data_IF_552889810713
#
_entry.id   IF_552889810713
#
_cell.length_a   1.000
_cell.length_b   1.000
_cell.length_c   1.000
_cell.angle_alpha   90.00
_cell.angle_beta   90.00
_cell.angle_gamma   90.00
#
_symmetry.space_group_name_H-M   'P 1'
#
loop_
_entity.id
_entity.type
_entity.pdbx_description
1 polymer ?
#
# COMPACT_ATOMS: atom_id res chain seq x y z
N UNK A 1 16.06 -13.07 16.46
CA UNK A 1 16.71 -14.18 14.97
C UNK A 1 17.23 -12.79 14.56
N UNK A 2 18.61 -13.18 14.27
CA UNK A 2 19.55 -12.05 13.55
C UNK A 2 19.52 -11.70 12.20
N UNK A 3 19.10 -12.42 11.53
CA UNK A 3 18.57 -12.31 9.79
C UNK A 3 17.31 -11.83 9.64
N UNK A 4 16.32 -11.46 10.87
CA UNK A 4 14.85 -11.11 10.46
C UNK A 4 15.27 -9.17 11.02
N UNK A 5 15.74 -9.71 11.76
CA UNK A 5 16.41 -7.91 12.54
C UNK A 5 16.85 -7.46 11.56
N UNK A 6 17.67 -7.48 10.69
CA UNK A 6 18.54 -7.27 9.26
C UNK A 6 17.49 -6.76 8.75
N UNK A 7 16.26 -7.84 7.99
CA UNK A 7 15.56 -7.30 6.83
C UNK A 7 14.44 -6.73 7.47
N UNK A 8 13.85 -6.83 8.68
CA UNK A 8 12.85 -5.65 9.04
C UNK A 8 13.57 -3.88 9.13
N UNK A 9 15.43 -4.17 9.53
CA UNK A 9 16.04 -2.79 9.43
C UNK A 9 15.96 -1.87 7.70
N UNK A 10 16.00 -3.02 7.25
CA UNK A 10 15.92 -3.05 5.76
C UNK A 10 14.59 -2.38 5.24
N UNK A 11 13.85 -3.16 5.43
CA UNK A 11 12.15 -2.86 4.92
C UNK A 11 11.60 -1.17 6.15
N UNK A 12 12.18 -0.60 7.08
CA UNK A 12 12.16 0.32 7.58
C UNK A 12 13.23 1.85 6.63
N UNK A 13 13.95 0.88 6.05
CA UNK A 13 14.78 2.61 5.34
C UNK A 13 14.44 2.38 4.12
N UNK A 14 13.71 1.05 3.31
CA UNK A 14 12.95 1.54 2.48
C UNK A 14 11.60 1.94 2.25
N UNK A 15 10.47 1.62 3.07
CA UNK A 15 9.57 2.61 3.73
C UNK A 15 9.54 3.88 3.76
N UNK A 16 10.86 4.45 4.58
CA UNK A 16 11.46 5.85 4.55
C UNK A 16 11.53 6.70 3.37
N UNK A 17 12.01 5.79 2.54
CA UNK A 17 12.28 6.16 1.01
C UNK A 17 10.89 6.60 0.19
N UNK A 18 10.04 5.11 0.47
CA UNK A 18 8.87 5.25 -0.10
C UNK A 18 8.10 6.55 0.21
N UNK A 19 7.96 6.82 1.37
CA UNK A 19 7.36 7.50 1.50
C UNK A 19 7.67 8.92 1.32
N UNK A 20 8.87 9.12 1.60
CA UNK A 20 9.52 10.78 0.91
C UNK A 20 8.95 10.76 -0.85
N UNK A 21 9.10 9.73 -1.69
CA UNK A 21 9.32 9.87 -3.30
C UNK A 21 7.49 10.04 -2.84
N UNK A 22 6.65 9.32 -2.46
CA UNK A 22 5.18 9.63 -2.90
C UNK A 22 4.87 11.02 -2.03
N UNK A 23 5.67 11.54 -0.90
CA UNK A 23 4.91 13.04 -0.27
C UNK A 23 5.65 14.20 -1.93
N UNK A 24 7.15 14.01 -2.22
CA UNK A 24 7.20 14.43 -3.55
C UNK A 24 5.93 14.53 -5.01
N UNK A 25 5.60 13.33 -4.68
CA UNK A 25 4.39 12.94 -6.05
C UNK A 25 2.99 13.89 -5.96
N UNK A 26 2.74 14.11 -4.27
CA UNK A 26 1.47 14.96 -3.67
C UNK A 26 1.82 16.23 -3.60
N UNK A 27 3.64 16.20 -3.35
CA UNK A 27 3.18 18.03 -3.27
C UNK A 27 4.02 18.73 -4.22
N UNK A 28 4.44 18.24 -5.42
CA UNK A 28 4.72 18.59 -6.69
C UNK A 28 4.01 18.17 -7.98
N UNK A 29 3.95 16.91 -7.89
CA UNK A 29 3.21 16.84 -9.52
C UNK A 29 1.67 16.45 -9.15
N UNK A 30 0.96 16.26 -8.38
CA UNK A 30 -0.51 16.60 -8.30
C UNK A 30 -0.88 18.11 -8.04
N UNK A 31 0.23 18.45 -6.90
CA UNK A 31 0.21 20.23 -7.10
C UNK A 31 0.10 21.38 -8.37
N UNK A 32 0.96 20.52 -9.14
CA UNK A 32 1.20 21.53 -10.36
C UNK A 32 0.28 21.16 -11.31
N UNK A 33 -0.69 20.18 -10.88
CA UNK A 33 -1.96 19.57 -11.75
C UNK A 33 -3.38 20.22 -11.48
N UNK A 34 -3.12 21.41 -10.49
CA UNK A 34 -4.12 21.16 -9.42
C UNK A 34 -5.07 20.46 -8.82
N UNK A 35 -4.43 19.48 -8.41
CA UNK A 35 -5.06 18.25 -7.77
C UNK A 35 -4.73 18.36 -6.55
N UNK A 36 -5.43 18.63 -5.07
CA UNK A 36 -5.59 18.49 -4.19
C UNK A 36 -6.22 17.17 -3.60
N UNK A 37 -4.53 16.51 -2.79
CA UNK A 37 -4.86 15.70 -1.66
C UNK A 37 -5.14 15.75 -0.01
N UNK A 38 -4.56 16.97 0.10
CA UNK A 38 -4.51 17.44 2.06
C UNK A 38 -5.40 16.91 2.75
N UNK A 39 -6.78 16.65 1.42
CA UNK A 39 -7.86 15.47 2.81
C UNK A 39 -7.28 14.23 3.03
N UNK A 40 -7.36 13.67 1.82
CA UNK A 40 -6.69 12.24 2.15
C UNK A 40 -5.49 12.29 3.27
N UNK A 41 -4.33 12.95 2.56
CA UNK A 41 -3.10 12.75 3.83
C UNK A 41 -3.59 13.08 5.05
N UNK A 42 -4.85 14.08 5.24
CA UNK A 42 -5.25 14.26 6.83
C UNK A 42 -5.64 13.19 7.47
N UNK A 43 -6.36 12.16 6.68
CA UNK A 43 -6.76 10.95 7.24
C UNK A 43 -5.82 9.86 7.51
N UNK A 44 -4.26 9.74 6.88
CA UNK A 44 -3.29 8.69 7.35
C UNK A 44 -2.54 9.87 8.39
N UNK A 45 -2.51 11.13 8.62
CA UNK A 45 -2.05 11.48 9.44
C UNK A 45 -2.51 10.85 10.90
N UNK A 46 -4.05 11.37 10.61
CA UNK A 46 -4.76 10.79 11.85
C UNK A 46 -4.59 9.13 12.46
N UNK A 47 -4.97 8.71 10.88
CA UNK A 47 -4.31 7.18 11.35
C UNK A 47 -2.85 6.92 11.58
N UNK A 48 -1.75 7.37 11.48
CA UNK A 48 -0.82 7.00 12.18
C UNK A 48 -0.02 8.03 13.49
N UNK A 49 -0.77 9.10 13.07
CA UNK A 49 0.02 10.24 14.40
C UNK A 49 -0.94 9.85 15.67
N UNK A 50 -2.48 9.62 15.22
CA UNK A 50 -3.52 9.66 16.39
C UNK A 50 -4.00 8.10 16.87
N UNK A 51 -4.58 7.31 15.97
CA UNK A 51 -5.27 6.19 16.37
C UNK A 51 -4.11 5.06 16.20
N UNK A 52 -2.77 5.17 15.37
CA UNK A 52 -1.98 4.27 15.75
C UNK A 52 -0.65 4.25 16.02
N UNK A 53 -0.96 5.54 17.22
CA UNK A 53 0.28 5.98 17.91
C UNK A 53 1.14 5.20 19.02
N UNK A 54 2.21 5.28 19.57
CA UNK A 54 2.76 4.46 21.17
C UNK A 54 1.81 5.31 21.66
N UNK A 55 1.02 6.57 21.87
CA UNK A 55 -0.15 6.75 22.73
C UNK A 55 -0.86 7.37 21.90
N UNK A 56 -1.96 6.43 21.49
CA UNK A 56 -2.90 6.28 20.81
C UNK A 56 -4.05 8.15 21.72
N UNK A 57 -4.44 8.90 20.81
CA UNK A 57 -5.08 9.67 21.12
C UNK A 57 -4.39 10.24 22.81
N UNK A 58 -3.19 10.26 22.95
CA UNK A 58 -2.66 11.21 24.09
C UNK A 58 -2.49 10.34 25.03
N UNK A 59 -3.04 9.04 25.37
CA UNK A 59 -3.45 8.05 26.75
C UNK A 59 -2.61 6.91 26.51
N UNK A 60 -1.83 6.71 27.79
CA UNK A 60 -0.68 5.44 27.44
C UNK A 60 -1.50 4.27 27.43
N UNK A 61 -1.11 3.03 26.99
CA UNK A 61 -1.59 1.96 27.19
C UNK A 61 -0.35 1.23 28.45
N UNK A 62 -1.42 1.03 28.83
CA UNK A 62 -0.85 -0.01 30.76
C UNK A 62 -0.08 -0.95 29.98
N UNK A 63 1.28 -1.13 30.74
CA UNK A 63 2.42 -2.03 30.86
C UNK A 63 2.12 -3.59 30.42
N UNK A 64 1.01 -4.03 30.67
CA UNK A 64 0.71 -5.26 30.52
C UNK A 64 -0.04 -5.63 29.22
N UNK A 65 -0.75 -4.59 28.61
CA UNK A 65 -1.20 -4.82 27.19
C UNK A 65 -0.13 -4.04 25.55
N UNK A 66 1.28 -3.37 26.38
CA UNK A 66 2.08 -2.59 25.38
C UNK A 66 2.46 -3.73 24.40
N UNK A 67 2.80 -5.28 24.81
CA UNK A 67 2.72 -6.39 23.77
C UNK A 67 1.72 -6.77 22.57
N UNK A 68 0.34 -6.35 23.02
CA UNK A 68 -1.08 -6.67 22.54
C UNK A 68 -0.78 -5.52 21.51
N UNK A 69 -0.38 -4.80 22.19
CA UNK A 69 -1.21 -3.02 21.23
C UNK A 69 0.51 -3.01 20.18
N UNK A 70 1.52 -3.07 20.40
CA UNK A 70 2.40 -3.39 19.22
C UNK A 70 2.25 -4.91 18.04
N UNK A 71 1.51 -5.68 18.68
CA UNK A 71 0.90 -6.95 17.97
C UNK A 71 -0.05 -6.54 17.21
N UNK A 72 -1.20 -5.69 17.74
CA UNK A 72 -2.41 -5.45 17.35
C UNK A 72 -1.56 -4.49 16.12
N UNK A 73 -0.65 -3.52 15.99
CA UNK A 73 -0.14 -2.34 15.22
C UNK A 73 0.54 -3.41 13.82
N UNK A 74 0.94 -4.18 14.00
CA UNK A 74 2.14 -5.04 13.40
C UNK A 74 1.41 -6.42 12.94
N UNK A 75 0.15 -6.38 13.31
CA UNK A 75 -0.62 -7.06 12.30
C UNK A 75 -1.57 -6.02 11.44
N UNK A 76 -1.97 -5.21 11.66
CA UNK A 76 -2.30 -4.14 10.82
C UNK A 76 -1.39 -3.64 9.97
N UNK A 77 -0.06 -3.81 10.03
CA UNK A 77 0.90 -3.55 8.91
C UNK A 77 1.18 -4.72 8.58
N UNK A 78 1.13 -5.60 8.53
CA UNK A 78 1.22 -7.32 7.53
C UNK A 78 0.24 -7.43 6.80
N UNK A 79 -1.11 -6.84 7.71
CA UNK A 79 -1.92 -6.92 6.34
C UNK A 79 -1.97 -5.70 5.05
N UNK A 80 -1.74 -4.49 5.49
CA UNK A 80 -1.48 -3.70 4.75
C UNK A 80 -0.07 -4.07 3.42
N UNK A 81 0.87 -4.61 3.93
CA UNK A 81 1.93 -5.12 3.28
C UNK A 81 1.54 -6.14 2.27
N UNK A 82 0.81 -7.28 2.24
CA UNK A 82 -0.45 -7.83 1.57
C UNK A 82 -0.61 -7.28 0.49
N UNK A 83 -1.60 -6.53 1.36
CA UNK A 83 -2.44 -5.59 0.26
C UNK A 83 -1.45 -4.79 -1.12
N UNK A 84 -0.36 -4.09 -0.54
CA UNK A 84 0.15 -3.28 -1.59
C UNK A 84 1.05 -4.67 -1.85
N UNK A 85 1.24 -5.18 -1.68
CA UNK A 85 1.56 -6.44 -2.27
C UNK A 85 0.82 -6.88 -3.59
N UNK A 86 0.06 -7.13 -3.80
CA UNK A 86 -1.37 -7.41 -4.59
C UNK A 86 -1.06 -6.36 -5.27
N UNK A 87 -1.23 -4.39 -4.99
CA UNK A 87 -1.27 -4.06 -6.30
C UNK A 87 -0.03 -4.10 -7.19
N UNK A 88 1.43 -4.15 -6.18
CA UNK A 88 2.48 -4.28 -6.50
C UNK A 88 3.02 -5.54 -8.12
N UNK A 89 2.24 -6.86 -7.24
CA UNK A 89 2.27 -7.45 -8.69
C UNK A 89 1.28 -6.92 -9.95
N UNK A 90 0.45 -6.33 -9.50
CA UNK A 90 -0.50 -6.19 -10.72
C UNK A 90 -0.09 -4.86 -11.69
N UNK A 91 0.67 -4.21 -11.01
CA UNK A 91 1.36 -3.10 -11.26
C UNK A 91 2.46 -3.37 -12.24
N UNK A 92 3.61 -4.60 -11.48
CA UNK A 92 4.44 -5.04 -12.69
C UNK A 92 4.34 -5.81 -13.43
N UNK A 93 2.84 -6.24 -13.99
CA UNK A 93 2.39 -7.24 -15.03
C UNK A 93 1.63 -6.74 -15.80
N UNK A 94 1.82 -4.65 -15.60
CA UNK A 94 0.64 -4.00 -16.55
C UNK A 94 1.73 -3.18 -17.59
N UNK A 95 1.22 -3.29 -18.37
CA UNK A 95 2.46 -2.38 -19.80
C UNK A 95 1.10 -1.11 -20.22
N UNK A 96 -0.15 -0.91 -20.05
CA UNK A 96 -0.95 -0.43 -20.71
C UNK A 96 -1.06 1.22 -20.34
N UNK A 97 -0.47 1.19 -18.97
CA UNK A 97 -0.09 2.91 -18.36
C UNK A 97 0.54 3.28 -19.25
N UNK A 98 1.96 2.74 -19.12
CA UNK A 98 2.81 3.34 -20.38
C UNK A 98 2.41 3.36 -21.68
N UNK A 99 2.13 2.30 -22.42
CA UNK A 99 1.06 2.53 -23.87
C UNK A 99 -0.06 3.68 -23.78
N UNK A 100 -0.59 4.16 -22.87
CA UNK A 100 -1.59 5.19 -22.57
C UNK A 100 -1.09 6.19 -22.69
N UNK A 101 0.04 6.50 -22.45
CA UNK A 101 1.15 7.64 -22.03
C UNK A 101 1.26 8.16 -20.53
N UNK A 102 0.95 7.40 -19.58
CA UNK A 102 1.13 7.81 -18.42
C UNK A 102 2.59 8.63 -18.08
N UNK A 103 2.58 8.94 -17.22
CA UNK A 103 4.24 9.93 -17.30
C UNK A 103 5.22 9.23 -16.47
N UNK A 104 6.50 8.77 -17.30
CA UNK A 104 7.11 7.72 -17.21
C UNK A 104 7.78 7.50 -15.87
N UNK A 105 7.72 8.77 -14.74
CA UNK A 105 8.70 8.75 -13.35
C UNK A 105 7.45 8.53 -12.58
N UNK A 106 6.18 8.78 -12.86
CA UNK A 106 5.00 8.15 -11.95
C UNK A 106 4.77 6.75 -11.84
N UNK A 107 5.26 6.59 -13.47
CA UNK A 107 5.03 4.49 -13.10
C UNK A 107 5.83 4.19 -12.64
N UNK A 108 6.97 4.34 -12.77
CA UNK A 108 8.32 3.85 -12.09
C UNK A 108 8.47 4.18 -10.73
N UNK A 109 7.91 5.22 -10.04
CA UNK A 109 7.38 5.14 -8.94
C UNK A 109 6.88 4.06 -8.28
N UNK A 110 5.03 4.45 -8.64
CA UNK A 110 4.59 2.91 -8.26
C UNK A 110 5.09 1.57 -8.36
N UNK A 111 5.89 1.57 -9.62
CA UNK A 111 6.48 -0.19 -9.89
C UNK A 111 7.37 -0.48 -9.21
N UNK A 112 8.07 0.43 -9.06
CA UNK A 112 9.22 0.52 -8.05
C UNK A 112 8.78 0.09 -6.68
N UNK A 113 7.99 0.91 -6.37
CA UNK A 113 7.16 0.16 -4.54
C UNK A 113 6.62 -0.72 -4.78
N UNK A 114 6.10 -1.03 -5.80
CA UNK A 114 5.38 -2.28 -5.55
C UNK A 114 6.49 -3.78 -6.04
N UNK A 115 7.03 -3.26 -6.38
CA UNK A 115 8.56 -4.28 -6.56
C UNK A 115 9.37 -4.59 -5.23
N UNK A 116 9.59 -3.39 -4.37
CA UNK A 116 9.88 -3.77 -2.85
C UNK A 116 9.12 -4.63 -2.20
N UNK A 117 7.73 -3.81 -2.37
CA UNK A 117 6.41 -4.95 -1.51
C UNK A 117 5.87 -6.71 -1.75
N UNK A 118 7.12 -6.55 -3.27
CA UNK A 118 7.40 -8.27 -2.67
C UNK A 118 7.88 -8.90 -1.75
N UNK A 119 9.18 -8.26 -1.43
CA UNK A 119 9.48 -8.74 -0.46
C UNK A 119 9.14 -8.08 0.99
N UNK A 120 8.71 -7.18 0.98
CA UNK A 120 7.95 -6.34 2.44
C UNK A 120 7.05 -7.13 2.89
N UNK A 121 5.98 -7.78 2.17
CA UNK A 121 5.00 -8.61 2.66
C UNK A 121 5.73 -10.36 3.17
N UNK A 122 6.85 -10.39 3.37
CA UNK A 122 7.17 -11.88 4.20
C UNK A 122 8.29 -11.16 5.03
N UNK A 123 8.83 -10.12 4.87
CA UNK A 123 9.39 -9.60 6.54
C UNK A 123 8.04 -9.29 7.27
N UNK A 124 7.06 -8.56 7.21
CA UNK A 124 6.31 -7.88 8.35
C UNK A 124 5.13 -9.19 8.41
N UNK A 125 5.16 -10.18 7.73
CA UNK A 125 4.56 -11.63 8.05
C UNK A 125 5.37 -12.80 8.64
N UNK A 126 6.28 -12.48 8.86
CA UNK A 126 7.83 -12.99 10.05
C UNK A 126 7.61 -12.59 10.87
N UNK A 127 7.92 -11.42 11.00
CA UNK A 127 8.17 -10.50 11.94
C UNK A 127 7.02 -10.63 12.71
N UNK A 128 5.94 -10.41 12.54
CA UNK A 128 4.08 -10.78 13.10
C UNK A 128 4.61 -12.39 14.12
N UNK A 129 4.51 -13.14 13.19
CA UNK A 129 4.57 -14.09 13.58
C UNK A 129 5.78 -14.54 14.80
N UNK A 130 6.97 -14.17 13.98
CA UNK A 130 8.11 -13.83 15.50
C UNK A 130 7.75 -13.59 16.79
N UNK A 131 6.80 -12.11 16.89
CA UNK A 131 7.02 -11.23 18.04
C UNK A 131 5.62 -12.41 18.20
N UNK A 132 5.28 -13.45 18.00
CA UNK A 132 3.94 -14.40 18.74
C UNK A 132 2.43 -13.83 17.90
N UNK A 133 2.38 -13.17 17.42
CA UNK A 133 0.97 -13.24 16.26
C UNK A 133 0.32 -14.27 15.90
N UNK A 134 -0.67 -14.38 16.39
CA UNK A 134 -1.79 -15.90 16.03
C UNK A 134 -2.25 -15.49 14.89
N UNK A 135 -2.85 -16.65 14.24
CA UNK A 135 -3.59 -16.88 13.27
C UNK A 135 -5.10 -16.24 13.44
N UNK A 136 -5.97 -16.44 14.54
CA UNK A 136 -7.34 -15.88 14.86
C UNK A 136 -6.91 -14.49 15.10
N UNK A 137 -6.54 -13.36 15.82
CA UNK A 137 -6.20 -12.48 15.40
C UNK A 137 -5.99 -11.86 14.62
N UNK A 138 -4.59 -12.14 13.53
CA UNK A 138 -4.31 -11.86 12.27
C UNK A 138 -5.62 -12.02 11.26
N UNK A 139 -6.57 -12.84 11.37
CA UNK A 139 -7.66 -13.61 10.33
C UNK A 139 -8.93 -12.42 10.51
N UNK A 140 -9.25 -11.88 11.77
CA UNK A 140 -10.49 -11.26 12.03
C UNK A 140 -9.73 -9.48 11.80
N UNK A 141 -8.41 -9.35 12.24
CA UNK A 141 -7.57 -7.68 11.95
C UNK A 141 -8.02 -7.63 10.79
N UNK A 142 -7.36 -8.66 10.04
CA UNK A 142 -7.16 -8.42 8.30
C UNK A 142 -8.47 -8.49 7.80
N UNK A 143 -9.62 -8.60 8.49
CA UNK A 143 -10.81 -8.36 7.83
C UNK A 143 -11.45 -7.25 7.86
N UNK A 144 -10.68 -6.40 8.75
CA UNK A 144 -11.44 -4.95 9.41
C UNK A 144 -10.54 -4.12 8.41
N UNK A 145 -8.99 -4.71 8.46
CA UNK A 145 -8.25 -3.83 7.76
C UNK A 145 -8.54 -3.82 5.84
N UNK A 146 -8.37 -4.72 5.72
CA UNK A 146 -8.99 -5.08 3.90
C UNK A 146 -9.88 -4.30 4.12
N UNK A 147 -11.11 -4.18 4.68
CA UNK A 147 -11.98 -3.87 4.39
C UNK A 147 -12.10 -1.80 4.47
N UNK A 148 -11.02 -1.58 5.42
CA UNK A 148 -10.66 -0.22 5.75
C UNK A 148 -10.09 0.66 4.53
N UNK A 149 -8.74 -0.48 4.00
CA UNK A 149 -7.77 0.09 3.28
C UNK A 149 -8.64 0.12 1.78
N UNK A 150 -9.27 -0.79 1.21
CA UNK A 150 -10.27 -0.33 -0.08
C UNK A 150 -11.29 0.42 0.23
N UNK A 151 -11.64 0.78 1.28
CA UNK A 151 -12.58 2.04 1.77
C UNK A 151 -11.81 3.34 1.23
N UNK A 152 -10.65 3.44 2.17
CA UNK A 152 -10.11 4.53 2.13
C UNK A 152 -9.47 4.99 0.63
N UNK A 153 -8.90 4.13 -0.13
CA UNK A 153 -8.66 4.06 -1.66
C UNK A 153 -9.58 4.59 -2.31
N UNK A 154 -11.17 4.32 -2.36
CA UNK A 154 -12.44 4.62 -2.59
C UNK A 154 -12.29 5.80 -2.56
N UNK A 155 -12.87 6.13 -1.13
CA UNK A 155 -13.23 7.42 -0.66
C UNK A 155 -11.73 8.53 -1.45
N UNK A 156 -10.79 8.44 -1.37
CA UNK A 156 -9.45 8.97 -1.81
C UNK A 156 -9.46 9.23 -3.43
N UNK A 157 -9.80 8.33 -4.28
CA UNK A 157 -10.08 8.11 -5.39
C UNK A 157 -11.29 9.32 -5.64
N UNK A 158 -12.16 8.92 -4.82
CA UNK A 158 -13.51 9.34 -5.07
C UNK A 158 -13.12 11.35 -4.87
N UNK A 159 -12.50 11.47 -3.78
CA UNK A 159 -11.87 12.68 -4.05
C UNK A 159 -11.36 13.59 -4.76
N UNK A 160 -9.99 12.63 -5.00
CA UNK A 160 -9.44 13.30 -6.71
C UNK A 160 -10.73 13.48 -7.61
N UNK A 161 -11.06 12.11 -8.17
CA UNK A 161 -12.59 12.48 -9.36
C UNK A 161 -13.45 14.08 -9.05
N UNK A 162 -13.77 13.85 -7.38
CA UNK A 162 -14.54 15.03 -7.42
C UNK A 162 -14.50 16.66 -7.84
N UNK A 163 -13.09 16.75 -8.16
CA UNK A 163 -12.31 18.03 -8.40
C UNK A 163 -12.53 18.24 -9.97
N UNK A 164 -12.50 17.19 -10.70
CA UNK A 164 -12.87 16.90 -12.22
C UNK A 164 -14.38 17.53 -12.58
N UNK A 165 -14.55 19.00 -13.30
CA UNK A 165 -16.02 19.13 -13.74
C UNK A 165 -16.79 18.18 -14.54
N UNK A 166 -16.15 17.28 -15.49
CA UNK A 166 -16.44 16.02 -16.19
C UNK A 166 -17.22 15.34 -15.12
N UNK A 167 -16.84 14.72 -13.97
CA UNK A 167 -17.99 14.25 -13.09
C UNK A 167 -18.35 14.49 -12.06
N UNK A 168 -18.67 16.49 -11.78
CA UNK A 168 -19.72 17.06 -11.19
C UNK A 168 -20.98 16.68 -11.10
N UNK A 169 -21.70 16.55 -11.77
CA UNK A 169 -23.11 16.05 -11.73
C UNK A 169 -23.05 14.30 -10.82
N UNK A 170 -21.96 13.64 -10.99
CA UNK A 170 -21.89 12.58 -10.50
C UNK A 170 -21.66 11.84 -9.02
N UNK A 171 -21.34 13.04 -8.48
CA UNK A 171 -20.99 13.54 -6.87
C UNK A 171 -20.35 12.52 -6.63
N UNK A 172 -19.08 12.26 -7.22
CA UNK A 172 -18.35 10.82 -6.72
C UNK A 172 -17.99 10.34 -4.90
N UNK A 173 -18.23 9.60 -4.65
CA UNK A 173 -18.04 8.91 -3.11
C UNK A 173 -18.29 7.28 -2.56
N UNK A 174 -17.67 7.13 -1.70
CA UNK A 174 -17.47 5.43 -1.49
C UNK A 174 -19.15 5.11 -1.34
N UNK A 175 -19.74 5.93 -0.66
CA UNK A 175 -21.17 5.28 -0.40
C UNK A 175 -22.29 6.06 -1.58
N UNK A 176 -21.54 6.04 -2.69
CA UNK A 176 -22.35 6.32 -4.01
C UNK A 176 -22.65 5.14 -5.05
N UNK A 177 -23.15 4.23 -5.49
CA UNK A 177 -23.24 3.10 -6.57
C UNK A 177 -21.85 3.83 -7.71
N UNK A 178 -21.97 5.17 -8.33
CA UNK A 178 -21.63 5.11 -9.21
C UNK A 178 -20.43 5.06 -9.08
N UNK A 179 -19.78 4.98 -8.15
CA UNK A 179 -18.18 5.31 -8.38
C UNK A 179 -17.00 3.66 -8.59
N UNK A 180 -18.55 2.71 -7.69
CA UNK A 180 -18.10 1.27 -7.60
C UNK A 180 -18.70 1.06 -9.11
N UNK A 181 -19.68 1.37 -10.07
CA UNK A 181 -19.90 0.99 -11.17
C UNK A 181 -19.05 1.60 -12.08
N UNK A 182 -17.89 3.01 -11.96
CA UNK A 182 -17.85 3.52 -12.74
C UNK A 182 -16.02 2.36 -12.66
N UNK A 183 -15.42 2.16 -11.36
CA UNK A 183 -14.87 0.92 -11.68
C UNK A 183 -15.03 0.06 -12.31
N UNK A 184 -15.54 -0.90 -12.12
CA UNK A 184 -16.30 -2.44 -12.76
C UNK A 184 -16.16 -1.65 -14.26
N UNK A 185 -16.68 -0.35 -14.65
CA UNK A 185 -16.59 -0.81 -16.18
C UNK A 185 -15.44 0.09 -16.40
N UNK A 186 -15.10 0.67 -15.99
CA UNK A 186 -13.37 1.14 -16.25
C UNK A 186 -12.06 -0.47 -16.22
N UNK A 187 -12.45 -1.25 -15.60
CA UNK A 187 -11.93 -2.63 -15.19
C UNK A 187 -12.22 -3.45 -16.87
N UNK A 188 -13.48 -3.27 -17.01
CA UNK A 188 -13.66 -4.80 -18.18
C UNK A 188 -13.25 -3.75 -19.45
N UNK A 189 -13.63 -2.46 -19.98
CA UNK A 189 -13.50 -1.92 -20.94
C UNK A 189 -11.57 -1.93 -21.38
N UNK A 190 -10.67 -1.77 -20.05
CA UNK A 190 -9.29 -2.15 -20.36
C UNK A 190 -8.43 -3.53 -20.19
N UNK A 191 -9.75 -4.70 -19.78
CA UNK A 191 -9.56 -6.23 -19.71
C UNK A 191 -8.79 -6.04 -18.73
N UNK A 192 -8.86 -5.34 -17.68
CA UNK A 192 -8.79 -5.57 -16.39
C UNK A 192 -6.97 -4.48 -15.83
N UNK A 193 -6.28 -4.01 -17.38
CA UNK A 193 -5.41 -3.30 -17.24
C UNK A 193 -5.08 -1.86 -16.72
N UNK A 194 -6.59 -1.34 -16.67
CA UNK A 194 -6.19 -0.06 -16.09
C UNK A 194 -6.68 0.77 -14.62
N UNK A 195 -7.51 -0.61 -14.46
CA UNK A 195 -7.79 -0.68 -12.79
C UNK A 195 -8.35 -2.05 -12.63
N UNK A 196 -7.91 -2.88 -11.17
CA UNK A 196 -8.04 -4.22 -10.87
C UNK A 196 -9.48 -4.49 -10.79
N UNK A 197 -9.59 -6.03 -11.65
CA UNK A 197 -10.99 -6.01 -11.41
C UNK A 197 -11.17 -6.63 -9.90
N UNK A 198 -12.37 -6.03 -9.57
CA UNK A 198 -12.82 -6.13 -7.90
C UNK A 198 -12.53 -7.35 -7.21
N UNK A 199 -13.35 -8.27 -7.98
CA UNK A 199 -13.46 -9.84 -7.58
C UNK A 199 -12.45 -10.08 -7.41
N UNK A 200 -11.55 -10.04 -8.71
CA UNK A 200 -9.99 -10.49 -8.50
C UNK A 200 -9.57 -9.97 -7.58
N UNK A 201 -9.22 -8.62 -7.41
CA UNK A 201 -8.78 -7.71 -5.98
C UNK A 201 -8.93 -8.56 -4.74
N UNK A 202 -10.24 -8.52 -4.40
CA UNK A 202 -11.28 -9.24 -3.13
C UNK A 202 -10.60 -10.74 -3.15
N UNK A 203 -10.65 -11.96 -4.30
CA UNK A 203 -9.86 -12.55 -4.27
C UNK A 203 -8.27 -13.18 -3.97
N UNK A 204 -7.29 -12.38 -4.37
CA UNK A 204 -6.04 -12.12 -4.17
C UNK A 204 -6.10 -11.64 -2.21
N UNK A 205 -7.31 -11.13 -1.95
CA UNK A 205 -7.14 -10.76 -0.74
C UNK A 205 -7.28 -11.69 0.19
N UNK A 206 -7.79 -12.58 -0.10
CA UNK A 206 -9.03 -13.79 0.72
C UNK A 206 -7.53 -15.16 0.64
N UNK A 207 -6.54 -14.92 -0.05
CA UNK A 207 -5.64 -15.76 0.09
C UNK A 207 -4.71 -15.65 1.35
N UNK A 208 -4.42 -14.48 1.79
CA UNK A 208 -3.77 -13.99 2.83
C UNK A 208 -4.60 -14.50 4.57
N UNK A 209 -5.87 -14.75 4.52
CA UNK A 209 -6.76 -15.00 5.37
C UNK A 209 -6.57 -16.27 5.79
N UNK A 210 -6.25 -17.68 4.67
CA UNK A 210 -6.37 -18.49 5.02
C UNK A 210 -4.90 -19.14 6.34
N UNK A 211 -5.29 -20.20 6.72
CA UNK A 211 -4.44 -20.91 7.93
C UNK A 211 -3.20 -21.51 7.24
N UNK A 212 -3.11 -21.48 6.46
CA UNK A 212 -1.91 -22.30 5.35
C UNK A 212 -1.33 -21.06 4.47
N UNK A 213 -1.56 -19.79 4.54
CA UNK A 213 -1.14 -18.51 3.97
C UNK A 213 0.43 -18.70 4.15
N UNK A 214 1.24 -18.77 3.04
CA UNK A 214 2.65 -18.54 2.78
C UNK A 214 3.08 -17.36 1.82
N UNK A 215 3.31 -16.47 2.83
CA UNK A 215 3.93 -15.27 1.70
C UNK A 215 4.80 -15.31 0.43
N UNK A 216 5.51 -16.25 0.93
CA UNK A 216 6.26 -16.57 -0.33
C UNK A 216 6.03 -17.32 -2.16
N UNK A 217 4.59 -17.26 -1.88
CA UNK A 217 3.90 -17.72 -3.29
C UNK A 217 2.96 -16.83 -3.51
N UNK A 218 2.78 -15.42 -3.16
CA UNK A 218 2.26 -14.80 -3.39
C UNK A 218 2.23 -13.97 -4.78
N UNK A 219 3.72 -13.24 -4.80
CA UNK A 219 4.07 -12.64 -6.26
C UNK A 219 5.55 -13.51 -6.64
N UNK A 220 5.72 -13.22 -7.65
CA UNK A 220 7.02 -13.70 -8.19
C UNK A 220 8.42 -12.63 -7.98
N UNK A 221 9.23 -13.07 -7.19
CA UNK A 221 10.47 -12.66 -6.49
C UNK A 221 11.66 -12.19 -7.73
N UNK A 222 11.45 -12.78 -8.65
CA UNK A 222 12.50 -12.07 -10.05
C UNK A 222 12.16 -11.78 -10.74
N UNK A 223 10.39 -11.58 -10.56
CA UNK A 223 10.27 -10.22 -11.83
C UNK A 223 10.36 -9.39 -10.95
N UNK A 224 9.77 -8.86 -9.82
CA UNK A 224 10.48 -8.06 -9.19
C UNK A 224 12.27 -7.51 -8.92
N UNK A 225 12.35 -8.19 -8.72
CA UNK A 225 14.06 -8.09 -8.60
C UNK A 225 15.05 -7.40 -10.05
N UNK A 226 13.98 -8.40 -11.34
CA UNK A 226 14.25 -7.67 -12.48
C UNK A 226 14.24 -6.50 -12.72
N UNK A 227 12.96 -5.71 -12.30
CA UNK A 227 12.16 -4.33 -12.39
C UNK A 227 13.10 -3.38 -11.43
N UNK A 228 14.06 -3.60 -10.51
CA UNK A 228 14.27 -2.94 -9.13
C UNK A 228 15.75 -2.91 -10.12
N UNK A 229 16.80 -3.92 -10.93
CA UNK A 229 17.57 -3.17 -11.34
C UNK A 229 17.49 -2.68 -12.92
N UNK A 230 16.23 -1.92 -13.18
CA UNK A 230 16.11 -1.23 -14.25
C UNK A 230 15.74 0.14 -13.81
N UNK A 231 15.10 0.00 -12.71
CA UNK A 231 13.97 1.26 -12.24
C UNK A 231 15.22 2.40 -11.90
N UNK A 232 14.93 3.59 -12.30
CA UNK A 232 15.47 4.54 -12.09
C UNK A 232 15.25 5.23 -10.41
N UNK A 233 14.14 4.89 -10.09
CA UNK A 233 13.77 5.44 -9.00
C UNK A 233 14.42 4.51 -7.97
N UNK A 234 14.47 3.44 -8.25
CA UNK A 234 15.46 2.63 -7.62
C UNK A 234 16.74 3.09 -7.10
N UNK A 235 17.57 3.13 -8.15
CA UNK A 235 18.94 3.31 -8.11
C UNK A 235 18.93 4.87 -7.23
N UNK A 236 18.37 6.07 -7.47
CA UNK A 236 18.35 7.08 -6.77
C UNK A 236 18.40 6.59 -5.28
N UNK A 237 17.14 5.60 -4.96
CA UNK A 237 16.75 5.58 -3.43
C UNK A 237 18.01 4.71 -3.10
N UNK A 238 18.63 3.85 -3.94
CA UNK A 238 19.85 3.28 -3.04
C UNK A 238 21.64 4.26 -2.99
N UNK A 239 21.22 5.42 -3.67
CA UNK A 239 22.58 6.15 -3.63
C UNK A 239 22.16 6.94 -2.35
N UNK A 240 20.67 7.63 -2.60
CA UNK A 240 20.07 8.57 -1.32
C UNK A 240 20.64 7.62 -0.26
N UNK A 241 20.23 6.49 0.27
CA UNK A 241 20.56 5.98 1.50
C UNK A 241 21.73 5.28 2.05
N UNK A 242 22.26 5.23 0.98
CA UNK A 242 23.92 5.20 1.01
C UNK A 242 24.57 6.54 1.39
N UNK A 243 23.94 7.75 1.13
CA UNK A 243 24.64 9.14 1.68
C UNK A 243 23.87 9.69 3.05
N UNK A 244 22.64 8.99 3.38
CA UNK A 244 21.81 9.32 4.87
C UNK A 244 22.83 8.22 5.15
N UNK A 245 23.47 7.13 5.15
CA UNK A 245 24.25 6.49 6.24
C UNK A 245 25.47 6.55 6.77
N UNK A 246 25.76 7.63 6.13
CA UNK A 246 27.46 7.72 6.07
C UNK A 246 27.53 9.32 7.20
#
# INVERSE_FOLDING_TARGET
DAKLKEDVQAFIRQEAMHAKAHQSANGEYLTTRNIDVSRNIKIMEFFFNDLLADKPFGKEIPKSLQRQWDLFRLGIIATAEHMTCVLGKYALENDLWEQLGADPEMVDLVKWHGAEEVEHRTVAFDLYRHLGGGYIARYYLSLIVIIGILGIWVDGAAHILSQDPRFKDKKPSLFKPWIWIEWYKTSSRSQNKLLPNMLWLISQQMIYLMPWYDPVHEANTDAALRYLEHSPAAKRAEVTGQHAAA
#
